data_IF_646868270433
#
_entry.id   IF_646868270433
#
_cell.length_a   1.000
_cell.length_b   1.000
_cell.length_c   1.000
_cell.angle_alpha   90.00
_cell.angle_beta   90.00
_cell.angle_gamma   90.00
#
_symmetry.space_group_name_H-M   'P 1'
#
loop_
_entity.id
_entity.type
_entity.pdbx_description
1 polymer ?
#
# COMPACT_ATOMS: atom_id res chain seq x y z
N UNK A 1 10.05 8.26 13.29
CA UNK A 1 9.40 8.27 12.10
C UNK A 1 9.96 7.43 11.21
N UNK A 2 9.59 6.24 11.28
CA UNK A 2 10.04 5.03 10.42
C UNK A 2 9.30 5.08 9.24
N UNK A 3 10.26 5.29 8.08
CA UNK A 3 10.07 5.49 6.80
C UNK A 3 10.26 4.01 5.68
N UNK A 4 9.22 4.10 5.18
CA UNK A 4 9.67 2.62 4.01
C UNK A 4 9.42 2.81 2.63
N UNK A 5 10.45 2.53 1.74
CA UNK A 5 10.62 2.37 0.46
C UNK A 5 10.99 1.61 -0.46
N UNK A 6 10.05 1.29 -0.78
CA UNK A 6 10.39 0.37 -2.13
C UNK A 6 11.31 0.61 -3.23
N UNK A 7 12.47 -0.34 -3.29
CA UNK A 7 13.22 -0.28 -4.45
C UNK A 7 13.16 -1.50 -5.05
N UNK A 8 13.63 -2.06 -6.83
CA UNK A 8 13.68 -2.66 -7.73
C UNK A 8 13.34 -4.22 -6.80
N UNK A 9 14.18 -4.34 -6.08
CA UNK A 9 13.98 -5.50 -5.32
C UNK A 9 13.69 -5.62 -3.92
N UNK A 10 14.17 -4.53 -3.70
CA UNK A 10 14.80 -4.43 -2.13
C UNK A 10 13.33 -3.58 -1.19
N UNK A 11 13.33 -3.63 -0.05
CA UNK A 11 12.42 -2.70 0.82
C UNK A 11 13.62 -1.68 1.40
N UNK A 12 13.72 -0.67 1.61
CA UNK A 12 14.76 0.01 2.35
C UNK A 12 13.91 0.86 3.38
N UNK A 13 14.39 1.03 4.67
CA UNK A 13 13.88 1.16 6.02
C UNK A 13 14.86 2.52 6.32
N UNK A 14 14.15 3.63 6.62
CA UNK A 14 15.00 4.83 6.86
C UNK A 14 14.55 4.92 8.29
N UNK A 15 15.55 4.65 9.52
CA UNK A 15 14.97 5.70 10.88
C UNK A 15 16.15 6.14 11.78
N UNK A 16 15.88 6.85 12.97
CA UNK A 16 16.87 7.68 13.27
C UNK A 16 17.86 6.28 14.40
N UNK A 17 18.76 6.41 14.78
CA UNK A 17 19.71 4.90 15.43
C UNK A 17 18.67 4.55 16.75
N UNK A 18 17.92 3.33 16.14
CA UNK A 18 17.48 2.88 17.18
C UNK A 18 17.12 1.26 17.51
N UNK A 19 18.32 1.03 18.38
CA UNK A 19 18.95 -0.47 18.88
C UNK A 19 17.71 -1.49 18.60
N UNK A 20 16.50 -1.40 19.18
CA UNK A 20 15.59 -2.04 19.27
C UNK A 20 14.91 -2.54 17.92
N UNK A 21 15.08 -1.50 16.83
CA UNK A 21 14.47 -1.49 15.93
C UNK A 21 15.98 -2.35 14.65
N UNK A 22 17.34 -1.99 15.04
CA UNK A 22 18.15 -2.62 14.34
C UNK A 22 18.19 -4.30 14.65
N UNK A 23 17.57 -4.52 16.11
CA UNK A 23 17.27 -6.21 16.15
C UNK A 23 16.04 -6.71 15.66
N UNK A 24 15.01 -6.17 15.64
CA UNK A 24 13.97 -6.21 14.47
C UNK A 24 13.99 -6.65 13.18
N UNK A 25 14.94 -5.95 12.68
CA UNK A 25 15.37 -6.19 11.20
C UNK A 25 16.58 -6.85 11.16
N UNK A 26 17.44 -7.34 12.13
CA UNK A 26 18.07 -8.49 11.86
C UNK A 26 17.62 -9.82 11.93
N UNK A 27 16.42 -10.24 12.48
CA UNK A 27 15.25 -11.70 12.29
C UNK A 27 14.70 -11.55 10.35
N UNK A 28 15.37 -10.89 9.89
CA UNK A 28 14.76 -10.56 8.73
C UNK A 28 15.94 -11.37 7.66
N UNK A 29 15.64 -12.43 6.96
CA UNK A 29 16.77 -12.85 5.88
C UNK A 29 17.37 -12.16 4.92
N UNK A 30 18.78 -11.95 4.64
CA UNK A 30 18.84 -11.17 3.74
C UNK A 30 19.23 -9.83 3.95
N UNK A 31 18.52 -9.29 5.25
CA UNK A 31 18.75 -7.76 5.63
C UNK A 31 20.18 -7.31 5.46
N UNK A 32 20.44 -6.21 4.80
CA UNK A 32 21.75 -5.24 4.47
C UNK A 32 21.29 -4.11 4.91
N UNK A 33 22.74 -3.16 5.70
CA UNK A 33 23.26 -2.10 5.72
C UNK A 33 23.57 -1.29 4.27
N UNK A 34 23.27 0.02 4.28
CA UNK A 34 23.41 0.84 3.24
C UNK A 34 24.40 2.30 3.87
N UNK A 35 25.22 2.49 3.83
CA UNK A 35 26.29 3.98 4.78
C UNK A 35 26.06 4.89 3.89
N UNK A 36 25.80 4.45 2.66
CA UNK A 36 25.87 6.41 2.18
C UNK A 36 23.96 6.80 1.95
N UNK A 37 23.53 6.19 2.07
CA UNK A 37 21.72 6.10 2.31
C UNK A 37 21.24 6.21 4.12
N UNK A 38 21.90 5.62 4.47
CA UNK A 38 22.06 5.09 5.91
C UNK A 38 20.75 4.62 6.27
N UNK A 39 20.78 3.55 5.46
CA UNK A 39 19.39 2.99 6.09
C UNK A 39 19.66 1.22 5.69
N UNK A 40 18.47 0.67 6.42
CA UNK A 40 18.33 -0.62 6.22
C UNK A 40 17.97 -1.13 5.48
N UNK A 41 17.81 -2.33 4.36
CA UNK A 41 17.11 -2.89 3.61
C UNK A 41 17.15 -4.21 3.46
N UNK A 42 16.08 -4.69 3.29
CA UNK A 42 15.54 -6.16 3.20
C UNK A 42 15.08 -6.93 1.80
N UNK A 43 15.39 -7.88 1.44
CA UNK A 43 14.43 -8.58 0.11
C UNK A 43 13.39 -8.03 0.13
N UNK A 44 12.54 -7.80 -0.71
CA UNK A 44 11.14 -7.54 -1.17
C UNK A 44 10.52 -8.95 -1.34
N UNK A 45 9.51 -9.37 -0.69
CA UNK A 45 9.01 -10.16 0.09
C UNK A 45 6.96 -10.21 -0.40
N UNK A 46 6.55 -10.81 -0.74
CA UNK A 46 4.94 -10.78 0.00
C UNK A 46 4.57 -10.50 1.36
N UNK A 47 4.10 -9.53 1.56
CA UNK A 47 3.44 -9.31 2.79
C UNK A 47 4.53 -8.44 3.81
N UNK A 48 5.65 -8.62 3.20
CA UNK A 48 7.07 -7.51 3.77
C UNK A 48 6.24 -6.32 4.45
N UNK A 49 5.30 -5.53 3.62
CA UNK A 49 4.65 -4.17 4.44
C UNK A 49 3.87 -4.48 5.25
N UNK A 50 3.33 -5.43 5.66
CA UNK A 50 2.57 -6.08 6.41
C UNK A 50 3.51 -6.62 7.56
N UNK A 51 4.45 -7.18 7.21
CA UNK A 51 4.84 -7.36 8.54
C UNK A 51 5.90 -6.42 9.34
N UNK A 52 5.72 -5.36 8.27
CA UNK A 52 6.63 -4.31 8.90
C UNK A 52 5.97 -3.83 9.65
N UNK A 53 4.49 -3.39 9.41
CA UNK A 53 2.94 -2.77 9.52
C UNK A 53 3.57 -3.27 11.27
N UNK A 54 3.35 -4.86 11.22
CA UNK A 54 3.12 -5.59 12.71
C UNK A 54 4.42 -5.83 13.74
N UNK A 55 5.85 -5.45 12.75
CA UNK A 55 7.15 -5.53 13.47
C UNK A 55 6.70 -4.33 14.15
N UNK A 56 6.42 -3.23 13.84
CA UNK A 56 6.70 -1.82 14.16
C UNK A 56 5.28 -1.28 14.81
N UNK A 57 4.92 -2.31 15.35
CA UNK A 57 3.11 -2.33 15.92
C UNK A 57 3.44 -0.61 16.75
N UNK A 58 2.54 0.32 17.09
CA UNK A 58 2.56 1.20 17.44
C UNK A 58 3.35 2.52 17.49
N UNK A 59 4.37 2.48 16.24
CA UNK A 59 5.16 3.31 15.66
C UNK A 59 4.29 3.90 14.65
N UNK A 60 4.55 5.07 13.68
CA UNK A 60 4.28 5.79 12.83
C UNK A 60 5.08 5.25 11.65
N UNK A 61 4.91 4.69 10.82
CA UNK A 61 5.27 3.72 9.72
C UNK A 61 5.08 4.43 8.68
N UNK A 62 5.35 5.38 8.13
CA UNK A 62 4.78 5.75 6.69
C UNK A 62 5.96 5.05 5.15
N UNK A 63 5.02 4.03 4.92
CA UNK A 63 5.50 3.33 3.68
C UNK A 63 4.76 3.70 2.66
N UNK A 64 5.34 3.84 1.97
CA UNK A 64 5.41 4.21 0.29
C UNK A 64 3.44 3.42 -0.01
N UNK A 65 2.81 4.00 -0.65
CA UNK A 65 1.48 3.71 -0.92
C UNK A 65 1.53 2.69 -2.05
N UNK A 66 2.65 2.67 -2.87
CA UNK A 66 2.57 1.71 -3.93
C UNK A 66 3.10 0.46 -3.58
N UNK A 67 3.51 0.20 -2.48
CA UNK A 67 3.81 -0.79 -1.91
C UNK A 67 3.09 -2.10 -1.47
N UNK A 68 1.38 -1.39 -0.87
CA UNK A 68 0.21 -2.08 -0.51
C UNK A 68 -0.28 -2.24 -1.40
N UNK A 69 -0.47 -1.74 -2.65
CA UNK A 69 -1.13 -2.05 -3.67
C UNK A 69 -0.35 -3.42 -5.01
N UNK A 70 0.88 -3.57 -4.65
CA UNK A 70 1.80 -4.47 -5.15
C UNK A 70 0.52 -6.17 -5.15
N UNK A 71 -0.21 -6.26 -3.86
CA UNK A 71 -1.09 -7.83 -3.90
C UNK A 71 -2.11 -7.47 -4.26
N UNK A 72 -2.53 -6.50 -4.14
CA UNK A 72 -3.87 -5.98 -5.21
C UNK A 72 -3.31 -6.27 -7.20
N UNK A 73 -2.41 -5.68 -7.27
CA UNK A 73 -1.84 -5.95 -8.78
C UNK A 73 -1.80 -7.22 -9.06
N UNK A 74 -0.85 -8.21 -8.10
CA UNK A 74 -0.57 -9.39 -7.83
C UNK A 74 -1.99 -10.13 -8.71
N UNK A 75 -2.88 -10.21 -7.38
CA UNK A 75 -4.54 -11.21 -7.62
C UNK A 75 -5.44 -10.44 -8.86
N UNK A 76 -4.89 -9.12 -9.57
CA UNK A 76 -5.40 -8.93 -10.42
C UNK A 76 -4.62 -9.73 -11.86
N UNK A 77 -3.58 -9.73 -11.53
CA UNK A 77 -2.64 -10.77 -12.69
C UNK A 77 -2.89 -11.89 -12.43
N UNK A 78 -3.01 -13.07 -11.42
CA UNK A 78 -4.04 -14.17 -11.06
C UNK A 78 -4.88 -14.42 -11.92
N UNK A 79 -6.13 -13.45 -11.51
CA UNK A 79 -7.21 -13.24 -12.54
C UNK A 79 -6.85 -13.34 -14.08
N UNK A 80 -5.85 -12.74 -14.67
CA UNK A 80 -5.80 -12.48 -15.92
C UNK A 80 -6.54 -11.36 -16.24
N UNK A 81 -7.29 -10.20 -15.41
CA UNK A 81 -7.08 -9.15 -15.80
C UNK A 81 -6.52 -8.39 -17.10
N UNK A 82 -6.98 -7.89 -18.13
CA UNK A 82 -6.07 -6.87 -18.67
C UNK A 82 -5.36 -6.04 -18.07
N UNK A 83 -3.75 -5.68 -19.13
CA UNK A 83 -2.98 -4.52 -18.35
C UNK A 83 -3.53 -3.31 -18.31
N UNK A 84 -4.64 -2.68 -18.66
CA UNK A 84 -5.65 -1.69 -18.76
C UNK A 84 -6.38 -1.87 -17.79
N UNK A 85 -7.06 -2.71 -17.08
CA UNK A 85 -7.76 -2.91 -16.02
C UNK A 85 -6.99 -3.25 -14.59
N UNK A 86 -5.40 -3.31 -14.86
CA UNK A 86 -4.75 -3.52 -13.92
C UNK A 86 -4.25 -2.18 -13.72
N UNK A 87 -3.76 -1.53 -14.59
CA UNK A 87 -3.78 0.11 -14.24
C UNK A 87 -4.46 1.16 -13.56
N UNK A 88 -5.68 0.65 -14.14
CA UNK A 88 -7.25 1.72 -13.64
C UNK A 88 -7.38 1.27 -12.33
N UNK A 89 -7.48 0.05 -11.85
CA UNK A 89 -7.64 -0.37 -10.26
C UNK A 89 -6.38 0.01 -9.92
N UNK A 90 -5.55 -0.19 -9.71
CA UNK A 90 -4.34 0.07 -9.26
C UNK A 90 -4.40 1.98 -8.93
N UNK A 91 -4.81 2.40 -9.55
CA UNK A 91 -4.69 3.49 -9.96
C UNK A 91 -5.85 4.63 -8.77
N UNK A 92 -7.18 3.82 -9.35
CA UNK A 92 -7.83 4.51 -7.91
C UNK A 92 -7.77 4.55 -6.71
N UNK A 93 -7.05 2.98 -6.30
CA UNK A 93 -6.84 2.54 -5.25
C UNK A 93 -5.87 3.61 -4.51
N UNK A 94 -4.54 3.96 -5.16
CA UNK A 94 -3.78 4.90 -5.24
C UNK A 94 -4.08 5.95 -4.60
N UNK A 95 -5.29 6.71 -5.62
CA UNK A 95 -6.05 7.80 -5.63
C UNK A 95 -6.40 8.24 -3.83
N UNK A 96 -7.32 7.40 -3.82
CA UNK A 96 -8.26 6.75 -2.57
C UNK A 96 -7.16 6.98 -1.50
N UNK A 97 -6.20 6.51 -1.40
CA UNK A 97 -4.80 6.81 -0.07
C UNK A 97 -4.45 7.66 -0.28
N UNK A 98 -4.03 8.44 -1.47
CA UNK A 98 -3.58 9.75 -1.67
C UNK A 98 -4.53 10.86 -0.85
N UNK A 99 -5.87 10.47 -1.36
CA UNK A 99 -7.21 11.79 -0.57
C UNK A 99 -6.99 11.84 0.65
N UNK A 100 -7.19 10.60 1.47
CA UNK A 100 -7.08 10.28 2.79
C UNK A 100 -6.10 10.87 4.11
N UNK A 101 -4.76 10.50 3.05
CA UNK A 101 -3.85 10.35 3.73
C UNK A 101 -3.33 9.04 4.34
N UNK A 102 -4.07 8.13 4.20
CA UNK A 102 -4.33 6.59 5.17
C UNK A 102 -3.95 5.44 4.28
N UNK A 103 -3.51 4.98 5.26
CA UNK A 103 -3.02 3.36 4.66
C UNK A 103 -4.47 2.77 4.57
N UNK A 104 -4.11 1.36 3.54
CA UNK A 104 -5.74 0.65 2.85
C UNK A 104 -6.16 -0.08 3.86
N UNK A 105 -5.32 0.06 5.27
CA UNK A 105 -6.23 -0.91 6.46
C UNK A 105 -7.13 0.00 7.07
N UNK A 106 -6.85 1.52 7.10
CA UNK A 106 -7.71 2.14 8.04
C UNK A 106 -8.42 3.08 6.82
N UNK A 107 -9.16 2.76 5.53
CA UNK A 107 -10.12 2.57 4.75
C UNK A 107 -11.28 2.41 5.14
N UNK A 108 -12.27 2.72 4.83
CA UNK A 108 -13.57 2.25 6.22
C UNK A 108 -14.51 2.83 4.09
N UNK A 109 -15.68 2.09 4.68
CA UNK A 109 -16.89 2.02 4.08
C UNK A 109 -17.14 3.24 3.41
N UNK A 110 -16.53 4.12 4.67
CA UNK A 110 -17.49 6.00 4.49
C UNK A 110 -16.58 6.76 3.52
N UNK A 111 -15.40 5.87 3.79
CA UNK A 111 -14.07 6.87 3.25
C UNK A 111 -14.01 6.57 1.37
N UNK A 112 -14.47 5.20 0.94
CA UNK A 112 -14.61 4.73 -0.29
C UNK A 112 -16.19 5.64 -0.93
N UNK A 113 -17.25 5.99 0.00
CA UNK A 113 -18.38 6.82 -0.51
C UNK A 113 -17.59 8.24 -0.52
N UNK A 114 -17.11 8.77 0.41
CA UNK A 114 -17.34 9.95 -0.03
C UNK A 114 -15.86 10.08 -1.14
N UNK A 115 -14.98 9.52 -1.56
CA UNK A 115 -14.29 9.61 -2.62
C UNK A 115 -14.97 9.20 -3.73
N UNK A 116 -16.23 8.46 -3.47
CA UNK A 116 -16.51 8.23 -5.22
C UNK A 116 -17.37 9.45 -5.62
N UNK A 117 -18.48 10.48 -4.02
CA UNK A 117 -18.94 11.63 -4.34
C UNK A 117 -18.10 12.67 -4.74
N UNK A 118 -16.55 12.86 -4.24
CA UNK A 118 -16.06 13.53 -4.70
C UNK A 118 -15.32 13.33 -6.29
N UNK A 119 -15.34 12.15 -6.32
CA UNK A 119 -15.03 12.22 -8.18
C UNK A 119 -16.46 12.71 -9.07
N UNK A 120 -17.80 12.84 -8.69
CA UNK A 120 -19.14 13.01 -8.87
C UNK A 120 -19.27 14.31 -9.27
N UNK A 121 -18.80 14.93 -7.58
CA UNK A 121 -19.38 16.40 -7.61
C UNK A 121 -17.96 17.47 -8.03
N UNK A 122 -17.39 16.85 -7.41
CA UNK A 122 -15.65 18.03 -7.85
C UNK A 122 -15.01 17.72 -9.25
N UNK A 123 -15.40 16.64 -9.62
CA UNK A 123 -14.08 16.45 -11.17
C UNK A 123 -15.12 15.72 -11.82
N UNK A 124 -16.71 15.43 -11.44
CA UNK A 124 -17.52 15.88 -12.57
C UNK A 124 -17.34 14.16 -13.89
N UNK A 125 -17.17 13.40 -13.36
CA UNK A 125 -16.53 12.17 -13.72
C UNK A 125 -17.33 11.67 -14.87
N UNK A 126 -16.99 10.71 -15.88
CA UNK A 126 -18.61 10.31 -16.59
C UNK A 126 -18.66 9.08 -16.14
N UNK A 127 -19.90 8.99 -15.72
CA UNK A 127 -20.78 7.25 -15.66
C UNK A 127 -19.99 6.32 -15.53
N UNK A 128 -19.28 5.67 -17.28
CA UNK A 128 -18.06 4.77 -17.09
C UNK A 128 -16.65 5.34 -16.19
N UNK A 129 -16.47 6.52 -16.37
CA UNK A 129 -15.17 6.37 -14.92
C UNK A 129 -15.68 6.18 -13.72
N UNK A 130 -16.97 6.38 -13.15
CA UNK A 130 -17.31 6.34 -11.82
C UNK A 130 -17.51 4.58 -11.66
N UNK A 131 -17.65 4.18 -12.34
CA UNK A 131 -18.21 2.21 -12.57
C UNK A 131 -17.06 1.83 -12.55
N UNK A 132 -16.06 2.27 -12.83
CA UNK A 132 -14.49 1.77 -13.02
C UNK A 132 -13.45 2.22 -11.40
N UNK A 133 -13.78 3.31 -11.02
CA UNK A 133 -13.41 3.46 -9.88
C UNK A 133 -13.86 2.68 -8.60
N UNK A 134 -15.86 2.66 -8.52
CA UNK A 134 -16.65 1.70 -7.63
C UNK A 134 -15.91 0.12 -8.06
N UNK A 135 -15.81 -0.12 -9.15
CA UNK A 135 -15.54 -1.57 -8.84
C UNK A 135 -14.24 -1.79 -8.62
N UNK A 136 -12.83 -1.21 -9.01
CA UNK A 136 -11.95 -1.10 -8.18
C UNK A 136 -11.75 -1.11 -6.55
N UNK A 137 -12.29 -0.28 -6.23
CA UNK A 137 -12.19 0.20 -4.74
C UNK A 137 -12.83 -1.23 -3.97
N UNK A 138 -14.29 -1.58 -4.55
CA UNK A 138 -14.89 -2.76 -4.16
C UNK A 138 -14.08 -3.89 -4.55
N UNK A 139 -13.55 -4.55 -5.25
CA UNK A 139 -12.06 -5.07 -5.75
C UNK A 139 -11.70 -5.76 -4.65
N UNK A 140 -11.30 -4.36 -4.19
CA UNK A 140 -9.82 -4.27 -3.20
C UNK A 140 -10.39 -4.64 -1.48
N UNK A 141 -11.31 -3.67 -1.54
CA UNK A 141 -12.23 -3.16 -0.16
C UNK A 141 -12.98 -4.40 0.61
N UNK A 142 -13.84 -4.85 -0.74
CA UNK A 142 -14.69 -5.76 0.31
C UNK A 142 -14.37 -6.89 0.40
N UNK A 143 -13.11 -7.64 -0.12
CA UNK A 143 -12.70 -8.78 0.10
C UNK A 143 -11.44 -8.84 1.40
N UNK A 144 -11.30 -8.21 1.47
CA UNK A 144 -10.24 -7.16 2.94
C UNK A 144 -11.48 -6.91 3.92
N UNK A 145 -12.67 -6.91 4.59
CA UNK A 145 -13.39 -6.26 5.66
C UNK A 145 -14.20 -7.91 5.74
N UNK A 146 -13.97 -8.55 4.68
CA UNK A 146 -15.22 -9.90 5.16
C UNK A 146 -14.39 -11.34 5.93
N UNK A 147 -13.29 -10.64 6.74
CA UNK A 147 -12.77 -11.51 7.30
C UNK A 147 -13.26 -11.58 9.25
N UNK A 148 -14.00 -12.14 9.26
CA UNK A 148 -14.51 -13.36 10.33
C UNK A 148 -14.35 -14.76 10.53
#
# INVERSE_FOLDING_TARGET
MLEVRKDEERVKIYFPYNPAYITKIKTIEGYRWHPEERCWSVPYSEGVVKRMVSLFDGEKVEADLSLYLEDLRRELVLRKYSPMTIKAYVHYNDEVLKFFGKNPYEITNNDVKDYLFHLVEEREVSTSTLNSATNALKFYYERRTARF
#
